data_IF_738521742221
#
_entry.id   IF_738521742221
#
_cell.length_a   1.000
_cell.length_b   1.000
_cell.length_c   1.000
_cell.angle_alpha   90.00
_cell.angle_beta   90.00
_cell.angle_gamma   90.00
#
_symmetry.space_group_name_H-M   'P 1'
#
loop_
_entity.id
_entity.type
_entity.pdbx_description
1 polymer ?
#
# COMPACT_ATOMS: atom_id res chain seq x y z
N UNK A 1 0.55 16.04 7.91
CA UNK A 1 0.51 16.62 6.64
C UNK A 1 -0.74 16.31 6.56
N UNK A 2 -1.66 17.33 6.45
CA UNK A 2 -2.90 16.93 6.25
C UNK A 2 -3.37 16.97 5.04
N UNK A 3 -3.88 15.75 4.45
CA UNK A 3 -4.31 15.27 3.16
C UNK A 3 -5.65 15.86 2.97
N UNK A 4 -5.95 16.94 2.22
CA UNK A 4 -7.43 17.11 1.51
C UNK A 4 -8.14 16.43 0.73
N UNK A 5 -8.02 14.79 1.04
CA UNK A 5 -9.23 13.60 0.22
C UNK A 5 -9.73 13.41 1.62
N UNK A 6 -11.03 13.16 1.31
CA UNK A 6 -11.85 12.37 1.92
C UNK A 6 -11.61 10.49 1.69
N UNK A 7 -11.93 10.16 0.93
CA UNK A 7 -11.21 8.78 0.55
C UNK A 7 -10.33 8.09 1.59
N UNK A 8 -9.20 8.78 1.32
CA UNK A 8 -7.90 8.77 1.83
C UNK A 8 -8.07 8.80 3.14
N UNK A 9 -8.56 9.89 4.04
CA UNK A 9 -8.95 10.13 5.37
C UNK A 9 -9.98 8.82 5.64
N UNK A 10 -10.55 8.37 4.98
CA UNK A 10 -11.59 7.67 5.58
C UNK A 10 -10.99 5.90 5.91
N UNK A 11 -9.84 5.76 4.27
CA UNK A 11 -9.35 4.67 4.62
C UNK A 11 -8.42 4.24 5.87
N UNK A 12 -7.62 5.28 6.22
CA UNK A 12 -6.90 5.46 7.28
C UNK A 12 -7.65 5.33 8.19
N UNK A 13 -8.80 6.24 8.91
CA UNK A 13 -9.69 5.68 9.62
C UNK A 13 -10.68 4.14 10.13
N UNK A 14 -10.73 3.18 8.75
CA UNK A 14 -11.35 2.47 8.60
C UNK A 14 -10.61 1.07 9.33
N UNK A 15 -8.73 1.18 9.05
CA UNK A 15 -8.23 0.16 9.19
C UNK A 15 -7.79 0.06 10.83
N UNK A 16 -8.36 0.51 11.76
CA UNK A 16 -8.37 0.71 12.97
C UNK A 16 -7.01 1.18 13.70
N UNK A 17 -6.06 0.99 12.66
CA UNK A 17 -4.60 1.24 12.97
C UNK A 17 -4.08 2.45 13.33
N UNK A 18 -3.12 2.87 14.38
CA UNK A 18 -2.12 4.28 13.97
C UNK A 18 -2.10 5.14 12.87
N UNK A 19 -3.10 6.19 12.70
CA UNK A 19 -3.36 7.10 11.54
C UNK A 19 -1.82 7.63 10.99
N UNK A 20 -0.96 8.14 11.97
CA UNK A 20 0.28 7.78 11.46
C UNK A 20 1.34 7.50 10.68
N UNK A 21 1.42 5.86 11.22
CA UNK A 21 1.86 5.36 10.26
C UNK A 21 1.26 4.63 9.00
N UNK A 22 -0.28 4.37 9.25
CA UNK A 22 -1.20 3.96 7.93
C UNK A 22 -0.72 5.28 7.00
N UNK A 23 -1.33 6.59 7.34
CA UNK A 23 -0.98 7.65 6.62
C UNK A 23 0.02 7.25 5.42
N UNK A 24 1.31 6.97 6.54
CA UNK A 24 2.69 6.98 6.10
C UNK A 24 2.42 6.00 4.82
N UNK A 25 2.21 5.06 4.90
CA UNK A 25 1.91 3.91 4.46
C UNK A 25 1.38 3.75 2.66
N UNK A 26 0.34 4.66 3.23
CA UNK A 26 -0.91 4.82 2.32
C UNK A 26 0.16 5.37 1.16
N UNK A 27 0.66 6.86 1.55
CA UNK A 27 1.03 7.33 0.88
C UNK A 27 2.33 7.11 -0.06
N UNK A 28 2.77 6.56 0.57
CA UNK A 28 4.16 5.67 -0.36
C UNK A 28 3.73 4.87 -1.19
N UNK A 29 2.38 3.64 -1.38
CA UNK A 29 1.77 2.97 -2.02
C UNK A 29 1.21 3.85 -3.21
N UNK A 30 0.61 5.09 -2.95
CA UNK A 30 -0.08 5.55 -3.51
C UNK A 30 1.29 6.69 -4.78
N UNK A 31 2.43 6.93 -3.87
CA UNK A 31 3.68 7.62 -4.46
C UNK A 31 4.06 6.47 -5.75
N UNK A 32 4.42 5.30 -5.06
CA UNK A 32 5.27 4.06 -5.97
C UNK A 32 4.55 4.08 -7.39
N UNK A 33 2.82 4.16 -7.30
CA UNK A 33 2.14 4.42 -8.63
C UNK A 33 2.07 5.76 -9.41
N UNK A 34 3.09 6.37 -9.08
CA UNK A 34 3.05 7.98 -9.21
C UNK A 34 1.41 8.47 -9.26
N UNK A 35 0.78 7.88 -8.02
CA UNK A 35 -0.12 8.67 -7.73
C UNK A 35 -0.40 9.77 -6.58
N UNK A 36 -1.43 10.88 -6.67
CA UNK A 36 -1.60 11.89 -5.68
C UNK A 36 -2.13 11.69 -4.99
N UNK A 37 -2.04 11.51 -3.38
CA UNK A 37 -3.11 11.30 -2.06
C UNK A 37 -3.92 12.30 -2.13
N UNK A 38 -3.60 13.67 -2.66
CA UNK A 38 -5.07 14.40 -2.60
C UNK A 38 -6.18 14.52 -3.45
N UNK A 39 -5.55 13.85 -4.41
CA UNK A 39 -6.53 13.90 -5.95
C UNK A 39 -6.63 12.47 -6.51
N UNK A 40 -6.22 11.55 -5.48
CA UNK A 40 -6.70 10.24 -5.62
C UNK A 40 -8.09 9.48 -5.88
N UNK A 41 -8.78 8.71 -6.77
CA UNK A 41 -10.06 8.32 -6.68
C UNK A 41 -10.13 7.33 -6.20
N UNK A 42 -11.01 6.81 -5.76
CA UNK A 42 -11.38 5.23 -5.65
C UNK A 42 -10.88 4.02 -6.53
N UNK A 43 -11.09 4.30 -7.70
CA UNK A 43 -10.35 3.19 -8.72
C UNK A 43 -9.00 3.37 -8.87
N UNK A 44 -8.06 4.01 -8.84
CA UNK A 44 -6.98 4.21 -8.92
C UNK A 44 -6.54 3.99 -7.44
N UNK A 45 -6.98 4.08 -5.99
CA UNK A 45 -6.69 3.76 -4.88
C UNK A 45 -6.82 1.76 -4.73
N UNK A 46 -7.73 1.39 -5.11
CA UNK A 46 -8.46 0.09 -5.40
C UNK A 46 -7.04 -0.63 -6.26
N UNK A 47 -6.89 -0.07 -7.51
CA UNK A 47 -5.22 -0.27 -7.98
C UNK A 47 -4.56 -0.59 -7.89
N UNK A 48 -3.59 0.84 -6.87
CA UNK A 48 -2.59 0.47 -6.30
C UNK A 48 -2.63 0.04 -4.97
N UNK A 49 -3.41 -0.57 -4.26
CA UNK A 49 -3.73 -1.70 -3.01
C UNK A 49 -3.28 -3.03 -3.70
N UNK A 50 -4.16 -2.80 -4.77
CA UNK A 50 -4.10 -4.61 -5.53
C UNK A 50 -3.16 -4.46 -5.78
N UNK A 51 -2.22 -3.97 -6.66
CA UNK A 51 -0.99 -4.02 -6.88
C UNK A 51 0.64 -4.47 -5.59
N UNK A 52 0.13 -3.28 -4.76
CA UNK A 52 0.55 -3.57 -3.65
C UNK A 52 0.43 -5.05 -3.14
N UNK A 53 -0.42 -5.71 -2.69
CA UNK A 53 -0.89 -6.75 -2.79
C UNK A 53 -0.04 -8.38 -3.14
N UNK A 54 -0.31 -7.45 -4.63
CA UNK A 54 0.75 -8.28 -5.36
C UNK A 54 2.11 -8.74 -5.22
N UNK A 55 2.50 -7.51 -4.76
CA UNK A 55 3.92 -7.58 -4.91
C UNK A 55 4.76 -7.80 -3.48
N UNK A 56 3.70 -7.75 -2.37
CA UNK A 56 3.91 -8.60 -1.00
C UNK A 56 3.95 -10.14 -1.29
N UNK A 57 2.89 -10.33 -1.83
CA UNK A 57 2.76 -11.76 -2.05
C UNK A 57 3.93 -12.78 -3.29
N UNK A 58 4.30 -11.91 -4.27
CA UNK A 58 5.50 -12.31 -4.81
C UNK A 58 7.12 -12.16 -4.06
N UNK A 59 6.99 -11.08 -2.84
CA UNK A 59 7.86 -11.09 -2.10
C UNK A 59 8.25 -12.22 -1.44
N UNK A 60 7.03 -12.36 -0.64
CA UNK A 60 6.57 -13.51 0.24
C UNK A 60 7.40 -14.85 -0.53
N UNK A 61 6.91 -15.06 -1.73
CA UNK A 61 6.88 -15.90 -2.60
C UNK A 61 8.32 -16.29 -2.94
N UNK A 62 9.23 -15.31 -3.21
CA UNK A 62 10.74 -15.20 -3.82
C UNK A 62 11.29 -15.25 -2.33
N UNK A 63 10.87 -14.92 -0.90
CA UNK A 63 11.93 -15.26 0.26
C UNK A 63 11.50 -16.96 0.51
N UNK A 64 10.48 -17.59 0.25
CA UNK A 64 10.32 -19.35 0.45
C UNK A 64 10.93 -19.97 -0.58
N UNK A 65 11.00 -19.72 -1.38
CA UNK A 65 12.11 -20.18 -2.82
C UNK A 65 13.27 -19.92 -2.66
N UNK A 66 13.65 -19.12 -2.25
CA UNK A 66 15.37 -18.33 -1.99
C UNK A 66 15.63 -18.93 -0.94
N UNK A 67 14.95 -19.37 0.23
CA UNK A 67 15.38 -20.42 1.37
C UNK A 67 15.44 -21.78 0.29
N UNK A 68 14.36 -22.46 0.12
CA UNK A 68 14.65 -23.72 -0.78
C UNK A 68 15.85 -23.87 -1.27
N UNK A 69 16.43 -23.07 -2.10
CA UNK A 69 17.54 -23.02 -2.81
C UNK A 69 19.03 -22.75 -2.63
N UNK A 70 18.65 -22.44 -1.45
CA UNK A 70 20.25 -22.36 -0.21
C UNK A 70 20.90 -23.05 0.64
N UNK A 71 19.82 -24.37 0.34
CA UNK A 71 20.21 -25.50 0.90
C UNK A 71 20.60 -26.98 0.46
N UNK A 72 21.09 -26.13 -1.03
CA UNK A 72 21.61 -27.75 -2.22
C UNK A 72 23.11 -27.47 -2.09
#
# INVERSE_FOLDING_TARGET
MEINNEIFNQIVEFTGLPKEEIAGELTYILSSYGLNPATVTMEQLRDAMTNYLQDVLLEVKNQISGAVDSNS
#
